data_IF_935030152347
#
_entry.id   IF_935030152347
#
_cell.length_a   1.000
_cell.length_b   1.000
_cell.length_c   1.000
_cell.angle_alpha   90.00
_cell.angle_beta   90.00
_cell.angle_gamma   90.00
#
_symmetry.space_group_name_H-M   'P 1'
#
loop_
_entity.id
_entity.type
_entity.pdbx_description
1 polymer ?
#
# COMPACT_ATOMS: atom_id res chain seq x y z
N UNK A 1 -3.02 -2.18 22.54
CA UNK A 1 -3.87 -1.77 21.27
C UNK A 1 -4.49 -2.59 20.43
N UNK A 2 -5.54 -3.03 20.35
CA UNK A 2 -6.73 -3.89 20.06
C UNK A 2 -6.83 -3.27 18.01
N UNK A 3 -6.48 -4.16 17.19
CA UNK A 3 -6.64 -4.30 15.82
C UNK A 3 -7.56 -5.74 15.25
N UNK A 4 -8.49 -4.94 14.25
CA UNK A 4 -9.40 -6.14 13.56
C UNK A 4 -9.93 -5.26 12.33
N UNK A 5 -9.91 -6.13 11.58
CA UNK A 5 -10.55 -6.01 10.05
C UNK A 5 -11.78 -5.20 9.85
N UNK A 6 -12.52 -5.93 11.22
CA UNK A 6 -14.45 -5.57 11.34
C UNK A 6 -14.53 -4.60 12.36
N UNK A 7 -15.64 -3.88 12.59
CA UNK A 7 -15.76 -3.51 14.24
C UNK A 7 -16.48 -4.63 15.24
N UNK A 8 -16.14 -4.98 16.31
CA UNK A 8 -16.38 -5.97 17.55
C UNK A 8 -17.76 -5.84 17.55
N UNK A 9 -18.42 -5.23 16.91
CA UNK A 9 -20.44 -5.38 16.70
C UNK A 9 -20.75 -6.44 16.09
N UNK A 10 -19.92 -6.78 14.77
CA UNK A 10 -20.00 -7.67 13.21
C UNK A 10 -19.26 -9.12 13.91
N UNK A 11 -18.38 -8.95 15.03
CA UNK A 11 -18.50 -10.11 15.59
C UNK A 11 -19.75 -11.42 16.06
N UNK A 12 -19.35 -12.44 15.79
CA UNK A 12 -20.06 -13.50 16.70
C UNK A 12 -19.18 -14.01 18.11
N UNK A 13 -19.51 -13.05 18.75
CA UNK A 13 -18.79 -13.36 20.58
C UNK A 13 -20.15 -13.77 21.17
N UNK A 14 -20.20 -15.08 21.72
CA UNK A 14 -21.08 -15.87 22.17
C UNK A 14 -21.25 -15.64 23.84
N UNK A 15 -19.28 -15.08 24.16
CA UNK A 15 -19.75 -14.85 26.02
C UNK A 15 -19.75 -13.47 26.06
N UNK A 16 -21.00 -13.16 26.53
CA UNK A 16 -21.60 -11.92 27.16
C UNK A 16 -20.65 -10.91 27.51
N UNK A 17 -19.82 -11.57 28.57
CA UNK A 17 -18.74 -10.50 28.58
C UNK A 17 -17.61 -10.11 28.35
N UNK A 18 -17.50 -10.64 27.41
CA UNK A 18 -16.45 -10.82 26.46
C UNK A 18 -17.37 -9.77 25.27
N UNK A 19 -18.41 -9.66 24.76
CA UNK A 19 -18.70 -8.87 24.21
C UNK A 19 -19.18 -7.59 24.52
N UNK A 20 -19.67 -7.51 26.02
CA UNK A 20 -19.56 -5.67 26.79
C UNK A 20 -18.40 -5.44 26.67
N UNK A 21 -17.60 -6.05 26.96
CA UNK A 21 -15.69 -5.53 27.07
C UNK A 21 -15.37 -5.14 25.78
N UNK A 22 -15.29 -5.89 24.85
CA UNK A 22 -14.73 -5.29 23.44
C UNK A 22 -15.85 -4.13 22.68
N UNK A 23 -17.20 -3.74 23.43
CA UNK A 23 -17.97 -3.12 22.89
C UNK A 23 -17.57 -1.38 23.49
N UNK A 24 -17.50 -1.95 25.30
CA UNK A 24 -16.83 -0.42 25.76
C UNK A 24 -15.52 0.63 25.44
N UNK A 25 -15.13 -0.04 24.14
CA UNK A 25 -13.50 0.79 23.93
C UNK A 25 -13.98 1.20 22.51
N UNK A 26 -13.67 2.51 22.03
CA UNK A 26 -13.95 3.22 21.46
C UNK A 26 -13.06 2.70 20.07
N UNK A 27 -13.73 2.32 18.82
CA UNK A 27 -13.98 2.03 17.51
C UNK A 27 -13.33 2.59 16.84
N UNK A 28 -12.42 2.88 15.84
CA UNK A 28 -12.26 4.04 14.99
C UNK A 28 -11.18 3.38 13.80
N UNK A 29 -12.39 3.59 12.45
CA UNK A 29 -11.79 2.79 11.88
C UNK A 29 -11.01 3.45 10.97
N UNK A 30 -10.41 2.81 10.48
CA UNK A 30 -8.93 3.32 9.11
C UNK A 30 -9.90 3.11 7.65
N UNK A 31 -9.89 4.16 7.32
CA UNK A 31 -10.36 4.21 5.87
C UNK A 31 -9.29 3.65 4.92
N UNK A 32 -9.40 3.39 3.58
CA UNK A 32 -8.49 3.63 2.47
C UNK A 32 -7.96 4.83 2.22
N UNK A 33 -7.00 5.09 2.19
CA UNK A 33 -6.31 6.29 1.49
C UNK A 33 -7.01 7.01 0.58
N UNK A 34 -7.18 8.12 0.79
CA UNK A 34 -7.80 8.48 -0.66
C UNK A 34 -6.00 9.38 -1.26
N UNK A 35 -6.24 9.59 -2.89
CA UNK A 35 -5.38 9.51 -3.63
C UNK A 35 -4.27 10.33 -3.20
N UNK A 36 -5.09 11.66 -2.86
CA UNK A 36 -3.23 12.28 -1.83
C UNK A 36 -2.75 11.60 -1.04
N UNK A 37 -2.92 10.98 -0.26
CA UNK A 37 -2.61 10.31 0.66
C UNK A 37 -1.73 9.15 0.36
N UNK A 38 -2.17 8.01 -0.86
CA UNK A 38 -1.60 7.61 -1.79
C UNK A 38 -0.60 8.20 -2.47
N UNK A 39 -0.62 9.59 -2.91
CA UNK A 39 0.53 10.19 -3.25
C UNK A 39 1.77 10.47 -2.72
N UNK A 40 1.10 10.98 -1.30
CA UNK A 40 2.48 10.74 -0.18
C UNK A 40 3.00 9.95 0.43
N UNK A 41 2.42 8.63 -0.10
CA UNK A 41 2.97 7.78 1.01
C UNK A 41 4.24 6.60 -0.52
N UNK A 42 3.66 7.27 -1.38
CA UNK A 42 4.36 6.53 -2.82
C UNK A 42 5.93 7.44 -2.83
N UNK A 43 5.74 8.80 -2.47
CA UNK A 43 6.82 10.03 -1.85
C UNK A 43 7.63 9.58 -0.97
N UNK A 44 6.98 9.34 -0.58
CA UNK A 44 8.00 8.87 0.82
C UNK A 44 8.17 7.82 0.90
N UNK A 45 7.72 6.36 0.39
CA UNK A 45 8.29 5.40 0.39
C UNK A 45 9.73 5.29 -1.16
N UNK A 46 9.25 5.69 -2.00
CA UNK A 46 10.59 6.20 -2.81
C UNK A 46 11.55 6.86 -2.42
N UNK A 47 11.74 8.13 -1.55
CA UNK A 47 12.86 8.67 -0.95
C UNK A 47 13.44 7.22 0.33
N UNK A 48 12.45 6.42 0.28
CA UNK A 48 13.16 5.41 1.90
C UNK A 48 13.68 4.55 0.77
N UNK A 49 13.35 4.15 -0.44
CA UNK A 49 14.74 3.38 -1.14
C UNK A 49 15.52 4.18 -2.25
N UNK A 50 15.60 5.30 -1.99
CA UNK A 50 16.51 6.00 -2.44
C UNK A 50 16.09 5.81 -4.37
N UNK A 51 15.22 5.99 -4.88
CA UNK A 51 14.43 6.05 -5.95
C UNK A 51 14.07 7.86 -6.41
N UNK A 52 14.87 8.09 -7.49
CA UNK A 52 14.44 9.06 -7.63
C UNK A 52 13.42 10.14 -7.95
N UNK A 53 12.82 10.77 -7.27
CA UNK A 53 11.87 11.61 -6.75
C UNK A 53 11.45 12.38 -8.48
N UNK A 54 10.39 11.51 -9.27
CA UNK A 54 9.79 12.44 -10.26
C UNK A 54 8.31 12.59 -10.13
N UNK A 55 7.62 13.40 -9.84
CA UNK A 55 6.42 13.80 -10.08
C UNK A 55 5.71 13.03 -11.09
N UNK A 56 6.11 12.77 -12.37
CA UNK A 56 5.67 12.15 -13.28
C UNK A 56 5.86 10.41 -13.05
N UNK A 57 6.50 9.85 -12.62
CA UNK A 57 7.04 8.70 -12.23
C UNK A 57 5.80 8.51 -10.83
N UNK A 58 5.58 9.15 -9.74
CA UNK A 58 4.27 8.72 -9.25
C UNK A 58 2.94 9.27 -9.46
N UNK A 59 3.26 9.87 -10.31
CA UNK A 59 1.57 9.73 -10.91
C UNK A 59 0.86 8.88 -11.97
N UNK A 60 2.20 8.02 -12.61
CA UNK A 60 2.21 7.31 -13.93
C UNK A 60 1.72 5.87 -13.37
N UNK A 61 2.34 5.86 -11.80
CA UNK A 61 2.47 4.47 -11.07
C UNK A 61 0.95 4.61 -10.76
N UNK A 62 -0.07 5.66 -10.15
CA UNK A 62 -0.68 6.12 -9.33
C UNK A 62 -1.96 5.44 -10.49
N UNK A 63 -1.94 6.03 -11.76
CA UNK A 63 -2.40 5.89 -13.33
C UNK A 63 -3.13 4.53 -13.53
N UNK A 64 -1.83 3.63 -13.69
CA UNK A 64 -2.00 2.62 -14.02
C UNK A 64 -1.42 1.40 -13.04
N UNK A 65 -1.84 1.28 -11.87
CA UNK A 65 -1.88 0.17 -10.87
C UNK A 65 -3.00 0.24 -10.06
N UNK A 66 -3.05 -0.81 -8.91
CA UNK A 66 -4.45 -1.15 -8.24
C UNK A 66 -3.70 0.36 -7.52
N UNK A 67 -5.00 1.07 -6.34
CA UNK A 67 -4.75 2.24 -5.84
C UNK A 67 -4.93 1.85 -4.39
N UNK A 68 -3.96 0.79 -4.54
CA UNK A 68 -4.13 -0.09 -2.51
C UNK A 68 -2.92 0.69 -2.12
N UNK A 69 -2.40 0.68 -0.37
CA UNK A 69 -1.17 1.04 -0.32
C UNK A 69 -0.34 0.05 -0.18
N UNK A 70 -0.90 -1.20 -0.05
CA UNK A 70 0.10 -2.31 0.22
C UNK A 70 0.32 -3.11 -1.08
N UNK A 71 -0.42 -2.79 -1.85
CA UNK A 71 -0.29 -2.69 -3.50
C UNK A 71 1.23 -2.01 -3.91
N UNK A 72 1.25 -0.28 -3.72
CA UNK A 72 2.13 0.24 -4.05
C UNK A 72 3.44 0.12 -3.50
N UNK A 73 3.27 -0.50 -2.12
CA UNK A 73 4.65 -0.51 -1.45
C UNK A 73 5.40 -1.62 -1.83
N UNK A 74 4.59 -2.80 -2.03
CA UNK A 74 5.24 -4.25 -2.80
C UNK A 74 5.67 -3.76 -4.15
N UNK A 75 4.81 -2.88 -5.33
CA UNK A 75 5.36 -2.88 -5.91
C UNK A 75 7.00 -2.16 -6.19
N UNK A 76 7.27 -1.18 -5.18
CA UNK A 76 8.07 -0.28 -5.08
C UNK A 76 8.75 -1.20 -4.45
N UNK A 77 9.04 -1.89 -4.06
CA UNK A 77 10.08 -2.79 -3.51
C UNK A 77 10.52 -4.09 -4.41
N UNK A 78 9.46 -4.38 -5.10
CA UNK A 78 10.18 -5.34 -6.45
C UNK A 78 10.70 -4.27 -7.13
N UNK A 79 10.43 -3.37 -7.75
CA UNK A 79 11.19 -2.79 -8.72
C UNK A 79 12.17 -2.11 -7.91
N UNK A 80 12.42 -1.61 -7.03
CA UNK A 80 13.44 -1.36 -6.20
C UNK A 80 15.03 -2.48 -6.68
N UNK A 81 14.14 -4.00 -6.44
CA UNK A 81 15.01 -4.95 -6.14
C UNK A 81 15.39 -5.63 -7.50
N UNK A 82 14.51 -5.37 -8.44
CA UNK A 82 14.69 -5.18 -9.65
C UNK A 82 15.88 -4.35 -10.25
N UNK A 83 15.50 -3.07 -10.21
CA UNK A 83 16.69 -2.51 -10.81
C UNK A 83 18.26 -2.24 -10.56
N UNK A 84 18.28 -2.78 -8.60
CA UNK A 84 19.14 -3.22 -8.72
C UNK A 84 20.03 -4.50 -8.96
N UNK A 85 19.44 -5.64 -9.09
CA UNK A 85 19.85 -6.70 -9.71
C UNK A 85 19.84 -6.99 -10.97
N UNK A 86 19.35 -5.83 -11.96
CA UNK A 86 19.76 -5.54 -13.42
C UNK A 86 20.61 -4.48 -13.56
N UNK A 87 21.04 -3.39 -12.67
CA UNK A 87 21.53 -2.23 -12.68
C UNK A 87 21.46 -1.55 -13.47
N UNK A 88 19.77 -0.83 -13.21
CA UNK A 88 19.35 -0.42 -14.34
C UNK A 88 18.58 0.59 -13.54
N UNK A 89 18.74 2.11 -14.07
CA UNK A 89 17.83 3.31 -13.69
C UNK A 89 16.32 2.91 -13.39
N UNK A 90 15.73 3.32 -12.27
CA UNK A 90 14.15 3.46 -12.57
C UNK A 90 13.92 4.50 -13.36
N UNK A 91 13.16 4.30 -14.60
CA UNK A 91 12.80 5.06 -15.22
C UNK A 91 11.18 4.33 -15.81
N UNK A 92 10.38 5.34 -16.33
CA UNK A 92 9.10 5.48 -16.78
C UNK A 92 8.74 3.84 -18.21
N UNK A 93 9.97 3.43 -18.84
CA UNK A 93 10.00 2.08 -19.78
C UNK A 93 10.21 1.06 -18.39
N UNK A 94 11.16 1.47 -17.82
CA UNK A 94 11.56 -0.01 -16.76
C UNK A 94 10.20 -0.26 -16.07
N UNK A 95 9.51 0.40 -15.43
CA UNK A 95 7.98 0.60 -14.57
C UNK A 95 7.10 0.04 -15.61
N UNK A 96 7.43 0.41 -16.56
CA UNK A 96 6.44 -0.57 -17.90
C UNK A 96 6.68 -1.75 -17.46
N UNK A 97 8.01 -1.88 -18.24
CA UNK A 97 8.42 -3.54 -17.98
C UNK A 97 8.41 -4.38 -17.14
N UNK A 98 7.98 -3.85 -15.78
CA UNK A 98 7.88 -4.63 -14.54
C UNK A 98 6.61 -5.06 -14.30
N UNK A 99 5.55 -4.01 -14.69
CA UNK A 99 4.33 -3.88 -14.39
C UNK A 99 3.50 -4.89 -15.64
N UNK A 100 4.16 -5.09 -16.83
CA UNK A 100 3.89 -6.45 -17.67
C UNK A 100 4.39 -7.65 -17.32
N UNK A 101 5.43 -7.37 -16.35
CA UNK A 101 5.68 -8.79 -15.47
C UNK A 101 4.73 -9.28 -14.43
N UNK A 102 4.20 -8.27 -13.69
CA UNK A 102 3.42 -8.27 -13.04
C UNK A 102 1.83 -9.15 -13.66
N UNK A 103 1.25 -8.82 -14.61
CA UNK A 103 0.12 -9.01 -15.10
C UNK A 103 0.11 -11.13 -15.83
N UNK A 104 1.43 -11.07 -15.56
CA UNK A 104 1.38 -12.68 -15.97
C UNK A 104 1.79 -13.36 -15.19
N UNK A 105 1.87 -13.24 -14.22
CA UNK A 105 0.96 -14.52 -12.96
C UNK A 105 -0.25 -14.58 -12.33
#
# INVERSE_FOLDING_TARGET
MWTADRPAQAWDVQLKDLSSRLLAFPALRIAQPEDALLEALLVKKMSELQIEMNQSVSSFILTHTERSAEFLISFLEKLNHLSLSEKRKVTIPFIKEVMQLQEKV
#
